data_IF_893932652482
#
_entry.id   IF_893932652482
#
_cell.length_a   1.000
_cell.length_b   1.000
_cell.length_c   1.000
_cell.angle_alpha   90.00
_cell.angle_beta   90.00
_cell.angle_gamma   90.00
#
_symmetry.space_group_name_H-M   'P 1'
#
loop_
_entity.id
_entity.type
_entity.pdbx_description
1 polymer ?
#
# COMPACT_ATOMS: atom_id res chain seq x y z
N UNK A 1 -13.90 21.37 26.85
CA UNK A 1 -13.94 21.94 25.79
C UNK A 1 -14.83 21.24 24.80
N UNK A 2 -16.10 21.71 24.79
CA UNK A 2 -17.33 21.23 24.39
C UNK A 2 -17.62 21.78 22.36
N UNK A 3 -18.52 20.93 21.98
CA UNK A 3 -18.92 20.86 20.68
C UNK A 3 -17.67 20.08 19.68
N UNK A 4 -17.99 20.33 18.41
CA UNK A 4 -17.79 19.70 17.20
C UNK A 4 -16.11 20.15 17.04
N UNK A 5 -15.38 18.89 16.76
CA UNK A 5 -13.70 19.11 16.28
C UNK A 5 -13.74 18.28 15.25
N UNK A 6 -12.74 19.08 14.25
CA UNK A 6 -12.20 17.87 12.78
C UNK A 6 -11.30 17.18 13.26
N UNK A 7 -11.07 16.15 12.80
CA UNK A 7 -10.15 15.21 13.20
C UNK A 7 -9.72 14.30 11.74
N UNK A 8 -9.10 13.59 12.14
CA UNK A 8 -8.63 12.50 10.78
C UNK A 8 -8.88 11.24 11.49
N UNK A 9 -9.14 9.82 10.14
CA UNK A 9 -9.37 8.29 10.96
C UNK A 9 -7.80 8.02 10.67
N UNK A 10 -7.32 7.65 11.89
CA UNK A 10 -6.05 6.91 11.87
C UNK A 10 -5.96 5.69 11.75
N UNK A 11 -7.25 4.88 11.46
CA UNK A 11 -6.78 3.65 11.36
C UNK A 11 -6.43 2.64 9.60
N UNK A 12 -6.50 3.68 8.48
CA UNK A 12 -5.49 2.68 7.76
C UNK A 12 -5.54 4.40 6.94
N UNK A 13 -4.45 3.86 5.91
CA UNK A 13 -3.56 4.67 5.29
C UNK A 13 -4.24 6.24 4.23
N UNK A 14 -5.88 6.40 4.25
CA UNK A 14 -6.31 7.35 3.67
C UNK A 14 -6.34 8.56 4.46
N UNK A 15 -6.26 9.07 5.69
CA UNK A 15 -6.39 9.58 6.54
C UNK A 15 -8.20 10.54 6.47
N UNK A 16 -9.29 9.90 6.14
CA UNK A 16 -10.47 10.41 5.74
C UNK A 16 -10.96 11.77 6.81
N UNK A 17 -11.26 12.69 6.64
CA UNK A 17 -11.83 13.64 7.50
C UNK A 17 -12.36 13.44 8.64
N UNK A 18 -12.85 13.70 9.86
CA UNK A 18 -13.91 13.67 10.56
C UNK A 18 -13.72 14.56 11.60
N UNK A 19 -15.34 14.60 12.14
CA UNK A 19 -15.87 15.63 13.05
C UNK A 19 -16.48 14.93 13.96
N UNK A 20 -16.03 14.65 15.29
CA UNK A 20 -16.12 14.36 16.52
C UNK A 20 -17.20 15.33 17.80
N UNK A 21 -18.37 15.16 18.14
CA UNK A 21 -18.43 15.97 19.22
C UNK A 21 -18.03 15.11 20.39
N UNK A 22 -17.50 16.26 21.15
CA UNK A 22 -16.69 16.50 22.75
C UNK A 22 -17.77 16.70 23.56
N UNK A 23 -18.10 16.03 24.97
CA UNK A 23 -18.79 16.69 25.74
C UNK A 23 -17.97 16.20 27.28
N UNK A 24 -18.26 16.37 28.00
CA UNK A 24 -17.48 16.08 29.20
C UNK A 24 -15.93 15.41 29.24
N UNK A 25 -15.39 15.54 28.19
CA UNK A 25 -13.88 15.08 27.63
C UNK A 25 -14.39 14.14 27.11
N UNK A 26 -15.31 13.67 26.49
CA UNK A 26 -15.49 12.07 25.70
C UNK A 26 -16.40 12.40 24.58
N UNK A 27 -15.62 11.38 22.90
CA UNK A 27 -16.31 11.31 22.16
C UNK A 27 -17.14 10.85 22.31
N UNK A 28 -18.99 11.39 21.64
CA UNK A 28 -20.20 10.91 21.83
C UNK A 28 -20.89 10.94 20.81
N UNK A 29 -20.30 11.15 19.40
CA UNK A 29 -20.82 11.23 18.27
C UNK A 29 -19.47 11.60 17.05
N UNK A 30 -19.98 11.02 16.15
CA UNK A 30 -18.66 10.78 15.13
C UNK A 30 -19.28 11.08 13.94
N UNK A 31 -18.87 11.53 12.58
CA UNK A 31 -19.23 12.14 11.31
C UNK A 31 -18.23 12.31 10.61
N UNK A 32 -18.59 12.18 8.84
CA UNK A 32 -17.78 12.70 8.46
C UNK A 32 -17.69 14.14 8.13
N UNK A 33 -15.87 14.49 7.99
CA UNK A 33 -16.09 16.08 7.59
C UNK A 33 -16.01 16.10 6.41
N UNK A 34 -17.22 17.38 5.96
CA UNK A 34 -17.94 17.37 4.53
C UNK A 34 -16.63 18.55 3.39
N UNK A 35 -15.94 19.10 4.45
CA UNK A 35 -14.85 19.65 3.70
C UNK A 35 -13.61 19.24 3.79
N UNK A 36 -13.70 17.79 4.27
CA UNK A 36 -12.13 17.24 3.70
C UNK A 36 -12.27 17.15 2.35
N UNK A 37 -10.82 17.48 1.67
CA UNK A 37 -10.41 17.60 0.45
C UNK A 37 -9.91 15.85 0.14
N UNK A 38 -9.86 15.10 1.13
CA UNK A 38 -9.85 13.56 0.50
C UNK A 38 -11.03 12.88 0.45
N UNK A 39 -11.78 13.28 1.79
CA UNK A 39 -12.76 12.36 2.10
C UNK A 39 -14.07 12.87 1.33
N UNK A 40 -14.48 14.27 1.62
CA UNK A 40 -15.63 15.15 1.12
C UNK A 40 -16.90 14.10 1.65
N UNK A 41 -16.84 14.26 3.05
CA UNK A 41 -18.21 13.52 3.71
C UNK A 41 -18.01 11.80 4.15
N UNK A 42 -17.24 11.09 3.21
CA UNK A 42 -17.24 9.99 2.96
C UNK A 42 -16.26 9.23 4.47
N UNK A 43 -17.37 8.59 5.68
CA UNK A 43 -16.62 7.97 6.18
C UNK A 43 -16.61 6.33 6.30
N UNK A 44 -16.17 5.29 6.26
CA UNK A 44 -16.58 3.81 6.61
C UNK A 44 -17.01 3.65 7.68
N UNK A 45 -16.95 2.80 8.42
CA UNK A 45 -17.74 1.63 9.05
C UNK A 45 -16.73 2.53 10.35
N UNK A 46 -15.41 1.49 9.89
CA UNK A 46 -14.06 1.92 10.71
C UNK A 46 -13.87 3.42 11.51
N UNK A 47 -14.46 4.45 10.88
CA UNK A 47 -13.89 5.66 11.07
C UNK A 47 -15.46 6.45 11.99
N UNK A 48 -16.19 5.52 11.42
CA UNK A 48 -17.39 6.05 12.30
C UNK A 48 -17.85 5.92 14.08
N UNK A 49 -16.64 4.50 14.06
CA UNK A 49 -16.49 4.09 15.81
C UNK A 49 -15.46 4.24 16.33
N UNK A 50 -14.51 5.72 15.55
CA UNK A 50 -13.42 5.73 16.34
C UNK A 50 -13.32 6.33 18.11
N UNK A 51 -15.19 6.47 18.53
CA UNK A 51 -15.05 6.57 19.89
C UNK A 51 -15.41 5.08 21.07
N UNK A 52 -15.47 3.97 19.95
CA UNK A 52 -15.80 2.61 20.40
C UNK A 52 -14.13 1.95 20.83
N UNK A 53 -13.57 3.01 19.95
CA UNK A 53 -11.89 2.69 20.04
C UNK A 53 -11.26 2.66 21.27
N UNK A 54 -11.87 4.47 21.18
CA UNK A 54 -11.12 5.33 22.08
C UNK A 54 -11.32 5.31 23.65
N UNK A 55 -12.52 4.31 23.93
CA UNK A 55 -13.45 4.30 25.51
C UNK A 55 -13.54 2.93 25.92
N UNK A 56 -12.80 2.38 24.88
CA UNK A 56 -12.89 0.59 25.08
C UNK A 56 -12.46 0.90 26.86
N UNK A 57 -13.16 -0.33 27.06
CA UNK A 57 -12.83 -0.73 28.56
C UNK A 57 -11.55 -1.43 29.11
N UNK A 58 -11.10 -2.01 27.82
CA UNK A 58 -9.85 -2.93 28.00
C UNK A 58 -8.74 -2.11 27.90
N UNK A 59 -8.72 -0.25 27.62
CA UNK A 59 -7.79 0.58 27.47
C UNK A 59 -6.75 0.15 28.87
N UNK A 60 -5.68 -0.12 28.27
CA UNK A 60 -4.65 0.21 29.38
C UNK A 60 -4.60 1.88 30.05
N UNK A 61 -4.54 2.29 31.18
CA UNK A 61 -4.62 3.25 31.47
C UNK A 61 -3.11 3.87 32.18
N UNK A 62 -2.53 2.54 32.81
CA UNK A 62 -1.54 2.86 33.56
C UNK A 62 -0.20 1.88 32.81
N UNK A 63 0.86 2.20 33.29
CA UNK A 63 1.98 1.32 33.15
C UNK A 63 1.75 -0.02 33.76
N UNK A 64 2.35 -1.04 32.85
CA UNK A 64 2.31 -2.50 33.67
C UNK A 64 3.30 -2.97 33.92
N UNK A 65 3.92 -3.79 35.19
CA UNK A 65 5.06 -4.56 35.29
C UNK A 65 4.94 -5.99 35.57
N UNK A 66 5.33 -7.26 34.47
CA UNK A 66 5.48 -8.16 34.72
C UNK A 66 5.96 -8.81 36.50
N UNK A 67 5.77 -9.20 36.69
CA UNK A 67 5.98 -9.75 38.01
C UNK A 67 5.80 -11.47 37.81
N UNK A 68 6.65 -12.35 37.67
CA UNK A 68 6.32 -13.57 37.91
C UNK A 68 5.46 -14.23 36.44
N UNK A 69 4.51 -14.26 36.57
CA UNK A 69 2.93 -14.83 36.02
C UNK A 69 2.04 -13.65 35.78
N UNK A 70 2.03 -12.45 36.25
CA UNK A 70 0.78 -11.92 36.32
C UNK A 70 1.80 -10.10 36.24
N UNK A 71 0.81 -9.43 35.72
CA UNK A 71 1.18 -7.74 35.85
C UNK A 71 0.48 -7.08 36.80
N UNK A 72 0.94 -6.14 37.40
CA UNK A 72 1.27 -5.16 38.69
C UNK A 72 1.24 -3.84 37.90
N UNK A 73 0.49 -2.94 38.45
CA UNK A 73 0.23 -1.32 38.50
C UNK A 73 1.32 -0.68 38.56
N UNK A 74 2.47 -0.01 38.12
CA UNK A 74 3.52 0.97 38.80
C UNK A 74 3.27 2.01 37.94
N UNK A 75 4.12 3.15 39.09
CA UNK A 75 4.17 4.91 38.64
C UNK A 75 4.91 4.59 37.26
N UNK A 76 4.57 5.59 36.55
CA UNK A 76 5.29 6.54 35.53
C UNK A 76 6.75 6.54 35.19
N UNK A 77 7.46 7.46 36.58
CA UNK A 77 8.20 7.66 37.12
C UNK A 77 9.53 6.30 37.22
N UNK A 78 8.97 5.05 37.95
CA UNK A 78 9.48 4.02 37.93
C UNK A 78 9.36 2.93 36.80
N UNK A 79 8.74 3.59 36.33
CA UNK A 79 8.58 2.56 34.61
C UNK A 79 9.81 3.04 33.31
N UNK A 80 9.51 4.56 33.75
CA UNK A 80 10.82 5.27 32.68
C UNK A 80 11.75 4.77 33.66
N UNK A 81 12.09 5.22 34.76
CA UNK A 81 13.61 4.82 35.46
C UNK A 81 13.70 3.47 35.24
N UNK A 82 13.28 2.42 35.51
CA UNK A 82 13.58 1.22 35.40
C UNK A 82 14.04 0.42 33.49
N UNK A 83 13.12 0.95 32.64
CA UNK A 83 13.54 1.07 31.25
C UNK A 83 14.83 1.30 30.99
N UNK A 84 14.93 2.57 31.30
CA UNK A 84 16.42 3.00 31.14
C UNK A 84 17.77 2.91 31.66
N UNK A 85 17.14 2.43 32.74
CA UNK A 85 18.23 1.56 33.58
C UNK A 85 18.79 0.34 32.78
N UNK A 86 17.95 -0.54 32.20
CA UNK A 86 18.20 -1.88 31.46
C UNK A 86 18.47 -1.54 30.17
N UNK A 87 17.72 -0.42 29.50
CA UNK A 87 18.55 -0.20 27.95
C UNK A 87 20.17 0.21 28.60
N UNK A 88 20.41 1.07 29.14
CA UNK A 88 21.53 1.86 29.39
C UNK A 88 22.78 0.05 29.53
N UNK A 89 22.66 -1.13 30.69
CA UNK A 89 23.12 -2.25 30.47
C UNK A 89 23.00 -2.94 29.92
N UNK A 90 22.11 -3.36 28.51
CA UNK A 90 22.19 -4.03 27.68
C UNK A 90 22.95 -3.22 26.31
N UNK A 91 23.01 -2.06 26.05
CA UNK A 91 23.87 -1.43 25.40
C UNK A 91 25.31 -1.36 25.58
N UNK A 92 25.06 -1.26 27.33
CA UNK A 92 26.90 -1.00 28.00
C UNK A 92 27.57 -2.55 27.62
N UNK A 93 26.74 -3.91 27.83
CA UNK A 93 26.79 -5.45 28.19
C UNK A 93 27.13 -5.46 26.37
N UNK A 94 26.27 -5.24 25.84
CA UNK A 94 26.06 -6.02 24.70
C UNK A 94 26.21 -5.18 23.59
N UNK A 95 26.63 -3.83 23.68
CA UNK A 95 26.76 -2.92 22.96
C UNK A 95 25.20 -2.78 21.55
N UNK A 96 25.28 -1.66 20.65
CA UNK A 96 24.37 -1.40 20.46
C UNK A 96 23.01 -2.37 19.57
N UNK A 97 24.14 -3.20 18.67
CA UNK A 97 23.53 -4.27 18.18
C UNK A 97 22.20 -5.09 19.02
N UNK A 98 22.27 -5.55 20.34
CA UNK A 98 21.26 -5.79 20.81
C UNK A 98 19.86 -5.05 21.52
N UNK A 99 19.68 -3.76 20.79
CA UNK A 99 18.83 -3.02 20.58
C UNK A 99 18.22 -2.90 19.23
N UNK A 100 16.72 -3.19 19.36
CA UNK A 100 15.94 -2.95 17.48
C UNK A 100 14.50 -2.55 18.54
N UNK A 101 14.34 -1.47 17.46
CA UNK A 101 13.11 -1.10 17.72
C UNK A 101 11.80 -1.47 16.94
N UNK A 102 10.51 -2.10 17.25
CA UNK A 102 9.67 -1.97 16.23
C UNK A 102 8.35 -0.75 16.59
N UNK A 103 8.44 0.02 15.47
CA UNK A 103 7.17 1.02 15.87
C UNK A 103 6.70 1.45 14.42
N UNK A 104 5.33 1.90 14.40
CA UNK A 104 5.20 1.85 12.85
C UNK A 104 4.13 1.12 12.57
N UNK A 105 2.86 1.36 11.26
CA UNK A 105 2.08 0.49 11.02
C UNK A 105 0.45 0.89 11.15
N UNK A 106 0.52 2.20 11.16
CA UNK A 106 -0.51 3.43 11.25
C UNK A 106 -0.57 4.57 11.28
N UNK A 107 -1.71 5.66 11.14
CA UNK A 107 -1.57 7.00 10.94
C UNK A 107 -1.09 7.74 12.40
N UNK A 108 -1.87 6.80 13.54
CA UNK A 108 -1.47 6.81 14.83
C UNK A 108 0.00 6.89 15.17
N UNK A 109 1.33 6.56 14.62
CA UNK A 109 2.35 6.21 14.81
C UNK A 109 3.11 6.91 14.48
N UNK A 110 3.08 8.10 12.90
CA UNK A 110 3.52 8.79 12.26
C UNK A 110 4.26 10.01 13.30
N UNK A 111 3.53 10.54 14.11
CA UNK A 111 4.24 11.50 15.17
C UNK A 111 5.11 10.81 16.17
N UNK A 112 4.74 9.65 16.67
CA UNK A 112 6.07 8.99 17.73
C UNK A 112 7.28 8.71 17.11
N UNK A 113 6.95 8.24 15.97
CA UNK A 113 8.03 6.96 15.46
C UNK A 113 9.49 8.11 15.27
N UNK A 114 9.76 9.40 14.70
CA UNK A 114 10.76 10.26 14.79
C UNK A 114 11.30 10.29 16.21
N UNK A 115 10.79 10.54 17.11
CA UNK A 115 11.54 10.25 18.52
C UNK A 115 12.03 9.34 18.41
N UNK A 116 11.60 7.78 18.25
CA UNK A 116 11.87 6.56 18.89
C UNK A 116 13.27 6.53 18.27
N UNK A 117 12.93 6.51 16.47
CA UNK A 117 14.63 6.23 15.70
C UNK A 117 15.23 6.87 16.05
N UNK A 118 14.92 8.74 16.23
CA UNK A 118 16.36 9.51 16.95
C UNK A 118 16.57 8.47 18.28
N UNK A 119 16.04 8.18 18.89
CA UNK A 119 16.69 7.76 20.46
C UNK A 119 17.67 6.73 20.23
N UNK A 120 16.69 5.58 19.13
CA UNK A 120 17.57 4.25 18.76
C UNK A 120 18.91 4.83 18.41
N UNK A 121 19.23 5.21 17.25
CA UNK A 121 20.05 5.84 16.75
C UNK A 121 20.96 6.80 17.79
N UNK A 122 20.96 7.29 18.58
CA UNK A 122 21.61 8.13 19.53
C UNK A 122 22.23 6.96 20.52
N UNK A 123 21.68 5.89 20.68
CA UNK A 123 22.35 4.59 21.31
C UNK A 123 23.04 3.93 20.34
N UNK A 124 23.37 4.04 19.12
CA UNK A 124 24.25 3.51 18.23
C UNK A 124 23.35 2.14 17.55
N UNK A 125 22.28 1.89 17.68
CA UNK A 125 21.55 0.92 17.22
C UNK A 125 21.19 1.20 15.80
N UNK A 126 21.03 0.35 15.12
CA UNK A 126 20.52 0.46 13.78
C UNK A 126 18.80 -0.36 13.56
N UNK A 127 18.50 -1.26 13.83
CA UNK A 127 17.95 -2.03 13.80
C UNK A 127 16.32 -1.10 14.35
N UNK A 128 15.36 -0.81 13.09
CA UNK A 128 14.23 -0.84 13.03
C UNK A 128 13.45 -1.63 12.21
N UNK A 129 12.48 -1.74 12.91
CA UNK A 129 10.90 -2.59 12.09
C UNK A 129 9.87 -1.99 12.35
N UNK A 130 8.83 -2.27 11.21
CA UNK A 130 7.45 -1.82 11.41
C UNK A 130 6.90 -2.70 10.65
N UNK A 131 5.36 -2.27 10.70
CA UNK A 131 4.82 -3.32 9.94
C UNK A 131 4.95 -3.03 8.76
N UNK A 132 5.56 -1.65 7.88
CA UNK A 132 5.81 -1.55 6.39
C UNK A 132 7.05 -2.89 6.13
N UNK A 133 7.91 -3.19 7.24
CA UNK A 133 8.40 -3.96 6.48
C UNK A 133 7.95 -5.81 5.92
N UNK A 134 6.57 -5.52 6.82
CA UNK A 134 5.82 -6.98 6.46
C UNK A 134 5.39 -6.54 5.44
N UNK A 135 4.75 -5.38 4.82
CA UNK A 135 4.29 -5.12 3.70
C UNK A 135 4.80 -4.89 2.68
N UNK A 136 5.47 -3.87 3.07
CA UNK A 136 5.88 -2.82 1.41
C UNK A 136 7.42 -3.34 1.16
N UNK A 137 8.07 -3.81 1.95
CA UNK A 137 9.78 -4.30 1.59
C UNK A 137 9.85 -4.60 0.35
N UNK A 138 9.47 -5.51 -0.95
CA UNK A 138 9.74 -5.77 -1.79
C UNK A 138 9.59 -4.93 -2.72
N UNK A 139 8.12 -4.27 -2.35
CA UNK A 139 7.97 -3.16 -3.26
C UNK A 139 8.52 -2.16 -3.21
N UNK A 140 9.08 -1.67 -1.89
CA UNK A 140 10.29 -0.51 -1.78
C UNK A 140 11.74 -0.66 -2.74
N UNK A 141 11.75 -1.80 -2.64
CA UNK A 141 13.01 -2.63 -3.22
C UNK A 141 12.90 -2.47 -4.38
N UNK A 142 11.90 -3.31 -4.87
CA UNK A 142 11.45 -2.80 -6.40
C UNK A 142 11.56 -1.62 -7.17
N UNK A 143 11.18 -0.96 -6.68
CA UNK A 143 10.59 0.93 -6.64
C UNK A 143 12.07 1.25 -6.50
N UNK A 144 12.68 1.53 -5.55
CA UNK A 144 13.75 1.86 -5.32
C UNK A 144 14.88 1.76 -6.43
N UNK A 145 15.24 0.32 -7.14
CA UNK A 145 16.01 -0.15 -8.47
C UNK A 145 15.25 0.72 -9.90
N UNK A 146 13.84 0.49 -10.13
CA UNK A 146 13.28 1.59 -11.12
C UNK A 146 13.20 2.72 -10.99
N UNK A 147 13.06 3.65 -10.09
CA UNK A 147 12.87 5.05 -9.88
C UNK A 147 14.02 5.59 -9.05
N UNK A 148 15.35 4.88 -8.66
CA UNK A 148 16.57 5.51 -8.08
C UNK A 148 15.96 6.01 -6.71
N UNK A 149 14.83 5.90 -6.13
CA UNK A 149 14.37 6.54 -4.55
C UNK A 149 13.43 5.10 -4.11
N UNK A 150 13.60 4.41 -3.12
CA UNK A 150 12.46 3.82 -2.79
C UNK A 150 11.55 4.44 -1.95
N UNK A 151 11.56 5.44 -1.85
CA UNK A 151 10.09 6.66 -1.52
C UNK A 151 9.42 7.15 -2.71
N UNK A 152 9.74 6.51 -3.89
CA UNK A 152 8.75 6.88 -4.87
C UNK A 152 7.79 5.93 -4.96
N UNK A 153 6.74 5.91 -5.01
CA UNK A 153 5.68 4.90 -5.21
C UNK A 153 4.40 4.92 -6.15
N UNK A 154 4.25 4.39 -6.77
CA UNK A 154 2.96 4.50 -7.54
C UNK A 154 1.76 4.17 -7.49
N UNK A 155 0.75 5.53 -7.91
CA UNK A 155 -0.91 4.94 -7.24
C UNK A 155 -1.98 5.76 -8.50
N UNK A 156 -2.38 4.87 -8.55
CA UNK A 156 -3.56 4.76 -10.03
C UNK A 156 -4.13 6.22 -10.00
N UNK A 157 -4.52 6.77 -11.25
CA UNK A 157 -4.99 7.93 -11.60
C UNK A 157 -6.64 6.90 -11.54
N UNK A 158 -7.64 7.33 -10.46
CA UNK A 158 -9.08 6.75 -10.59
C UNK A 158 -10.07 7.62 -11.31
N UNK A 159 -9.32 9.20 -11.16
CA UNK A 159 -10.20 10.15 -11.94
C UNK A 159 -10.03 10.05 -13.48
N UNK A 160 -9.03 9.92 -13.53
CA UNK A 160 -8.75 9.79 -15.39
C UNK A 160 -8.44 8.72 -16.39
N UNK A 161 -8.51 7.48 -15.81
CA UNK A 161 -8.15 6.33 -16.10
C UNK A 161 -9.59 5.84 -16.39
N UNK A 162 -9.73 5.29 -17.71
CA UNK A 162 -10.80 4.13 -18.28
C UNK A 162 -10.67 2.87 -18.13
N UNK A 163 -9.35 2.37 -17.71
CA UNK A 163 -9.33 0.96 -16.94
C UNK A 163 -8.36 1.00 -15.57
N UNK A 164 -9.28 -0.13 -15.03
CA UNK A 164 -8.37 -0.11 -13.18
C UNK A 164 -8.13 -1.22 -13.59
N UNK A 165 -6.70 -1.71 -13.78
CA UNK A 165 -6.74 -3.10 -12.69
C UNK A 165 -6.11 -3.52 -11.58
N UNK A 166 -6.95 -4.29 -10.99
CA UNK A 166 -6.82 -4.32 -9.60
C UNK A 166 -6.11 -5.57 -9.49
N UNK A 167 -4.54 -6.11 -8.57
CA UNK A 167 -4.20 -7.48 -8.69
C UNK A 167 -3.72 -7.34 -6.97
N UNK A 168 -4.19 -8.42 -6.76
CA UNK A 168 -4.51 -9.42 -4.96
C UNK A 168 -4.79 -7.87 -4.19
N UNK A 169 -5.81 -7.22 -4.74
CA UNK A 169 -6.31 -6.20 -3.96
C UNK A 169 -8.08 -6.05 -3.73
N UNK A 170 -8.69 -6.01 -2.57
CA UNK A 170 -10.08 -5.98 -2.05
C UNK A 170 -10.41 -4.60 -1.81
N UNK A 171 -10.15 -3.27 -2.29
CA UNK A 171 -11.13 -2.22 -1.85
C UNK A 171 -11.85 -1.98 -1.18
N UNK A 172 -13.11 -2.98 -1.90
CA UNK A 172 -14.78 -3.17 -1.12
C UNK A 172 -14.50 -3.24 0.47
N UNK A 173 -13.46 -3.85 0.86
CA UNK A 173 -13.42 -4.28 2.07
C UNK A 173 -11.72 -3.22 3.24
N UNK A 174 -10.84 -3.32 2.04
CA UNK A 174 -9.76 -2.53 2.54
C UNK A 174 -9.77 -0.97 2.81
N UNK A 175 -10.63 -0.61 1.96
CA UNK A 175 -10.53 0.87 1.71
C UNK A 175 -9.31 1.48 1.19
N UNK A 176 -8.57 0.86 0.36
CA UNK A 176 -6.99 1.41 0.41
C UNK A 176 -7.15 2.66 -0.06
N UNK A 177 -7.84 3.78 -0.74
CA UNK A 177 -8.04 4.26 -1.10
C UNK A 177 -9.30 5.53 -0.47
N UNK A 178 -9.02 6.66 -1.10
CA UNK A 178 -10.75 7.89 -0.74
C UNK A 178 -11.77 7.37 -1.53
N UNK A 179 -12.60 7.21 -0.55
CA UNK A 179 -14.03 6.93 -1.42
C UNK A 179 -14.14 5.82 -2.14
N UNK A 180 -13.01 4.45 -2.04
CA UNK A 180 -13.39 3.18 -2.49
C UNK A 180 -14.02 2.57 -2.94
N UNK A 181 -15.50 2.38 -1.93
CA UNK A 181 -16.75 1.86 -2.23
C UNK A 181 -17.36 2.57 -3.52
N UNK A 182 -17.44 3.78 -3.46
CA UNK A 182 -18.32 4.78 -3.97
C UNK A 182 -17.49 4.87 -5.61
N UNK A 183 -15.93 5.17 -5.50
CA UNK A 183 -15.69 5.13 -7.18
C UNK A 183 -15.04 3.71 -7.58
N UNK A 184 -15.28 2.80 -7.12
CA UNK A 184 -15.47 1.35 -7.83
C UNK A 184 -17.02 1.07 -7.77
N UNK A 185 -17.70 1.32 -7.56
CA UNK A 185 -19.77 1.16 -7.52
C UNK A 185 -19.66 2.09 -8.95
N UNK A 186 -19.42 3.36 -8.88
CA UNK A 186 -19.40 3.93 -10.22
C UNK A 186 -18.82 3.35 -11.35
N UNK A 187 -17.51 3.35 -11.28
CA UNK A 187 -16.54 2.76 -12.48
C UNK A 187 -17.11 1.23 -12.66
N UNK A 188 -17.88 0.77 -12.33
CA UNK A 188 -18.57 -1.00 -12.52
C UNK A 188 -19.78 -0.75 -13.18
N UNK A 189 -20.27 0.59 -13.30
CA UNK A 189 -21.95 1.27 -13.71
C UNK A 189 -21.51 1.53 -14.90
N UNK A 190 -20.11 2.24 -15.28
CA UNK A 190 -20.29 3.36 -16.31
C UNK A 190 -19.74 2.37 -17.57
N UNK A 191 -20.40 2.14 -18.31
CA UNK A 191 -20.34 1.30 -19.88
C UNK A 191 -18.93 2.21 -20.30
N UNK A 192 -18.50 2.95 -20.10
CA UNK A 192 -17.10 3.83 -21.07
C UNK A 192 -15.91 3.43 -19.76
N UNK A 193 -15.92 2.90 -18.72
CA UNK A 193 -15.09 2.25 -17.73
C UNK A 193 -14.91 0.61 -18.18
N UNK A 194 -13.32 0.14 -17.52
CA UNK A 194 -12.82 -0.88 -17.48
C UNK A 194 -12.44 -1.45 -15.81
N UNK A 195 -13.59 -2.33 -15.08
CA UNK A 195 -13.06 -2.81 -13.77
C UNK A 195 -12.18 -4.16 -14.07
N UNK A 196 -10.90 -4.47 -13.74
CA UNK A 196 -10.39 -5.66 -14.17
C UNK A 196 -9.94 -6.12 -12.73
N UNK A 197 -10.34 -7.38 -11.86
CA UNK A 197 -9.73 -7.65 -11.25
C UNK A 197 -9.01 -8.86 -10.82
N UNK A 198 -8.05 -9.20 -10.77
CA UNK A 198 -7.27 -10.48 -10.35
C UNK A 198 -6.99 -10.84 -8.95
N UNK A 199 -7.61 -12.14 -8.67
CA UNK A 199 -7.94 -12.24 -7.02
C UNK A 199 -8.30 -13.65 -7.01
N UNK A 200 -7.56 -14.28 -6.67
CA UNK A 200 -7.63 -15.93 -6.44
C UNK A 200 -9.44 -16.42 -5.93
N UNK A 201 -10.19 -15.60 -5.34
CA UNK A 201 -11.25 -15.58 -4.77
C UNK A 201 -12.38 -14.71 -5.24
N UNK A 202 -13.30 -14.74 -5.09
CA UNK A 202 -14.41 -14.14 -5.89
C UNK A 202 -14.74 -12.82 -4.64
N UNK A 203 -14.08 -11.97 -4.62
CA UNK A 203 -13.39 -11.16 -3.17
C UNK A 203 -15.04 -9.85 -3.63
N UNK A 204 -15.33 -8.96 -2.83
CA UNK A 204 -16.24 -8.16 -2.48
C UNK A 204 -16.30 -7.28 -4.07
N UNK A 205 -14.69 -6.87 -4.39
CA UNK A 205 -14.20 -5.99 -5.23
C UNK A 205 -14.57 -7.00 -6.70
N UNK A 206 -13.77 -8.36 -6.82
CA UNK A 206 -14.00 -9.23 -7.95
C UNK A 206 -15.58 -9.18 -8.13
N UNK A 207 -16.65 -9.21 -7.27
CA UNK A 207 -18.11 -9.79 -7.86
C UNK A 207 -18.47 -8.28 -8.50
N UNK A 208 -18.10 -7.33 -8.38
CA UNK A 208 -18.22 -5.89 -8.92
C UNK A 208 -17.81 -6.07 -10.25
N UNK A 209 -16.19 -6.07 -10.46
CA UNK A 209 -15.40 -6.34 -11.60
C UNK A 209 -16.27 -6.52 -12.99
N UNK A 210 -16.03 -6.10 -14.21
CA UNK A 210 -16.31 -6.85 -15.41
C UNK A 210 -15.43 -7.26 -15.60
N UNK A 211 -14.66 -7.92 -15.56
CA UNK A 211 -13.74 -8.77 -15.66
C UNK A 211 -12.97 -9.66 -14.12
N UNK A 212 -13.27 -10.79 -13.98
CA UNK A 212 -12.55 -11.19 -13.24
C UNK A 212 -11.47 -12.68 -13.66
N UNK A 213 -10.17 -12.44 -13.27
CA UNK A 213 -9.39 -13.69 -13.28
C UNK A 213 -9.01 -14.14 -11.98
N UNK A 214 -9.79 -14.73 -11.70
CA UNK A 214 -9.32 -16.28 -10.75
C UNK A 214 -8.26 -16.57 -10.58
N UNK A 215 -7.14 -15.93 -10.32
CA UNK A 215 -5.53 -16.49 -10.48
C UNK A 215 -5.50 -17.42 -9.33
N UNK A 216 -4.74 -18.98 -9.69
CA UNK A 216 -4.00 -19.34 -8.72
C UNK A 216 -3.36 -19.12 -7.84
N UNK A 217 -3.48 -19.21 -6.25
CA UNK A 217 -2.68 -18.63 -5.60
C UNK A 217 -0.94 -18.08 -5.51
N UNK A 218 -0.72 -17.57 -5.87
CA UNK A 218 1.32 -17.28 -5.70
C UNK A 218 1.94 -17.46 -7.38
N UNK A 219 0.78 -17.26 -8.68
CA UNK A 219 1.42 -17.06 -10.20
C UNK A 219 0.92 -16.29 -10.24
N UNK A 220 1.28 -14.84 -9.91
CA UNK A 220 1.15 -13.68 -9.95
C UNK A 220 2.47 -12.99 -11.08
N UNK A 221 3.52 -13.28 -10.27
CA UNK A 221 4.63 -13.22 -11.53
C UNK A 221 4.87 -13.60 -12.43
N UNK A 222 4.17 -15.28 -12.55
CA UNK A 222 3.83 -15.78 -14.27
C UNK A 222 2.62 -15.18 -15.36
N UNK A 223 1.56 -15.08 -14.23
CA UNK A 223 0.61 -13.83 -15.07
C UNK A 223 1.09 -12.59 -15.65
N UNK A 224 1.79 -12.19 -14.48
CA UNK A 224 2.09 -10.49 -15.51
C UNK A 224 3.40 -10.68 -16.73
N UNK A 225 4.54 -11.95 -16.48
CA UNK A 225 4.94 -12.69 -17.10
C UNK A 225 4.56 -12.55 -18.64
N UNK A 226 3.53 -13.43 -18.49
CA UNK A 226 2.74 -13.68 -19.88
C UNK A 226 2.22 -12.47 -20.81
N UNK A 227 1.74 -11.77 -19.37
CA UNK A 227 0.67 -10.53 -20.18
C UNK A 227 1.93 -9.37 -20.80
N UNK A 228 3.01 -9.45 -20.48
CA UNK A 228 4.49 -8.40 -21.24
C UNK A 228 4.57 -9.24 -22.21
N UNK A 229 4.75 -10.49 -22.17
CA UNK A 229 5.29 -11.27 -23.32
C UNK A 229 4.37 -11.15 -24.36
N UNK A 230 3.01 -10.89 -24.05
CA UNK A 230 1.56 -10.89 -25.11
C UNK A 230 1.78 -9.69 -25.40
N UNK A 231 1.81 -8.39 -25.01
CA UNK A 231 2.12 -6.82 -25.47
C UNK A 231 2.90 -7.03 -26.18
N UNK A 232 3.97 -7.71 -25.98
CA UNK A 232 5.49 -7.53 -26.89
C UNK A 232 5.01 -8.13 -28.13
N UNK A 233 4.64 -9.52 -28.14
CA UNK A 233 4.54 -10.48 -29.48
C UNK A 233 3.13 -9.55 -30.36
N UNK A 234 2.15 -9.16 -29.61
CA UNK A 234 1.11 -8.28 -30.26
C UNK A 234 1.60 -7.02 -30.75
N UNK A 235 2.61 -6.45 -30.15
CA UNK A 235 3.38 -5.16 -30.83
C UNK A 235 2.67 -3.91 -30.27
N UNK A 236 2.13 -4.35 -29.14
CA UNK A 236 0.93 -2.87 -28.58
C UNK A 236 1.95 -2.66 -27.25
N UNK A 237 2.97 -2.29 -27.32
CA UNK A 237 4.13 -1.60 -26.42
C UNK A 237 4.00 -0.18 -27.09
N UNK A 238 4.33 0.71 -26.18
CA UNK A 238 4.48 2.39 -26.83
C UNK A 238 5.64 2.19 -27.19
N UNK A 239 6.60 2.40 -28.13
CA UNK A 239 7.76 2.68 -28.33
C UNK A 239 8.81 4.00 -27.88
N UNK A 240 7.56 5.16 -27.81
CA UNK A 240 8.12 6.56 -28.11
C UNK A 240 8.45 6.56 -26.59
N UNK A 241 7.42 6.01 -25.75
CA UNK A 241 7.76 6.16 -24.32
C UNK A 241 8.87 5.81 -24.00
N UNK A 242 8.96 4.15 -24.05
CA UNK A 242 9.87 3.35 -23.90
C UNK A 242 11.38 4.17 -24.23
N UNK A 243 11.55 5.04 -25.62
CA UNK A 243 12.60 5.67 -25.98
C UNK A 243 12.89 6.78 -24.99
N UNK A 244 11.76 7.56 -24.63
CA UNK A 244 12.30 8.98 -23.96
C UNK A 244 12.50 8.82 -22.54
N UNK A 245 11.80 7.86 -21.74
CA UNK A 245 11.58 7.56 -20.33
C UNK A 245 12.06 6.20 -19.96
N UNK A 246 12.74 5.35 -20.50
CA UNK A 246 13.30 4.16 -19.49
C UNK A 246 14.36 3.60 -20.32
N UNK A 247 15.19 3.35 -19.55
CA UNK A 247 16.70 2.48 -20.20
C UNK A 247 16.98 1.15 -19.76
N UNK A 248 17.46 0.12 -19.96
CA UNK A 248 18.23 -1.15 -19.87
C UNK A 248 16.87 -2.33 -20.29
N UNK A 249 15.94 -1.39 -21.24
CA UNK A 249 14.84 -2.67 -21.43
C UNK A 249 15.29 -3.06 -22.54
N UNK A 250 16.21 -3.86 -23.76
CA UNK A 250 16.93 -4.40 -24.11
C UNK A 250 17.75 -5.57 -23.38
N UNK A 251 17.89 -5.18 -22.54
CA UNK A 251 18.47 -6.18 -21.26
C UNK A 251 17.63 -6.87 -20.52
N UNK A 252 16.58 -6.82 -20.71
CA UNK A 252 15.32 -7.47 -20.50
C UNK A 252 14.66 -7.67 -20.94
N UNK A 253 14.71 -8.00 -22.32
CA UNK A 253 13.61 -8.29 -23.61
C UNK A 253 13.49 -9.92 -24.00
N UNK A 254 14.78 -10.06 -23.73
CA UNK A 254 14.55 -11.34 -24.06
C UNK A 254 14.44 -12.65 -22.67
N UNK A 255 13.63 -11.89 -21.82
CA UNK A 255 13.40 -12.70 -20.69
C UNK A 255 12.26 -12.83 -20.72
N UNK A 256 11.37 -12.40 -21.98
CA UNK A 256 9.79 -12.79 -22.74
C UNK A 256 9.82 -12.89 -23.52
N UNK A 257 10.78 -13.07 -24.94
CA UNK A 257 11.16 -14.04 -26.20
C UNK A 257 10.95 -15.32 -26.03
N UNK A 258 10.12 -15.55 -26.65
CA UNK A 258 9.51 -17.21 -26.88
C UNK A 258 9.24 -17.83 -25.69
N UNK A 259 8.76 -16.91 -24.59
CA UNK A 259 7.99 -17.48 -23.64
C UNK A 259 6.63 -18.44 -23.73
N UNK A 260 6.40 -19.40 -23.39
CA UNK A 260 5.38 -20.42 -22.91
C UNK A 260 4.24 -19.38 -22.55
N UNK A 261 3.43 -18.69 -23.10
CA UNK A 261 2.28 -17.77 -22.56
C UNK A 261 1.60 -19.10 -22.36
N UNK A 262 1.04 -20.04 -23.26
CA UNK A 262 -0.02 -20.83 -22.55
C UNK A 262 -0.12 -21.54 -22.04
N UNK A 263 1.44 -22.15 -21.62
CA UNK A 263 1.52 -22.91 -20.22
C UNK A 263 2.23 -22.19 -19.13
N UNK A 264 2.31 -20.86 -19.73
CA UNK A 264 1.81 -19.95 -18.09
C UNK A 264 1.05 -20.35 -17.56
N UNK A 265 0.01 -19.32 -18.49
CA UNK A 265 -1.75 -19.40 -17.94
C UNK A 265 -2.40 -20.59 -17.88
N UNK A 266 -2.16 -21.54 -17.89
CA UNK A 266 -2.16 -23.04 -17.52
C UNK A 266 -2.02 -23.14 -16.09
N UNK A 267 -1.34 -23.25 -15.74
CA UNK A 267 -0.54 -22.50 -14.33
C UNK A 267 -1.33 -22.18 -13.68
N UNK A 268 -1.42 -20.89 -14.47
CA UNK A 268 -2.13 -19.73 -13.29
C UNK A 268 -4.22 -19.97 -13.28
N UNK A 269 -4.17 -21.24 -14.17
CA UNK A 269 -5.77 -21.53 -14.10
C UNK A 269 -6.61 -20.23 -14.92
N UNK A 270 -5.92 -19.60 -15.98
CA UNK A 270 -6.89 -18.65 -16.80
C UNK A 270 -6.57 -19.21 -18.36
N UNK A 271 -7.61 -18.34 -19.06
CA UNK A 271 -7.84 -18.54 -20.40
C UNK A 271 -7.60 -17.79 -21.02
N UNK A 272 -6.42 -17.92 -22.18
CA UNK A 272 -5.60 -17.05 -23.27
C UNK A 272 -6.39 -16.16 -23.43
N UNK A 273 -8.04 -16.56 -24.34
CA UNK A 273 -8.16 -15.37 -24.50
C UNK A 273 -8.64 -14.33 -23.91
N UNK A 274 -8.87 -14.42 -22.65
CA UNK A 274 -9.63 -13.84 -21.72
C UNK A 274 -7.97 -12.77 -21.51
N UNK A 275 -7.31 -13.43 -20.70
CA UNK A 275 -5.88 -12.48 -21.01
C UNK A 275 -5.29 -11.97 -22.04
N UNK A 276 -5.85 -12.29 -22.93
CA UNK A 276 -5.53 -11.20 -24.42
C UNK A 276 -6.26 -10.02 -24.27
N UNK A 277 -7.41 -10.34 -24.16
CA UNK A 277 -8.28 -9.55 -24.33
C UNK A 277 -7.88 -8.54 -22.97
N UNK A 278 -7.83 -8.65 -21.66
CA UNK A 278 -6.95 -7.50 -20.76
C UNK A 278 -5.85 -7.07 -21.37
N UNK A 279 -4.65 -7.61 -21.49
CA UNK A 279 -3.74 -7.08 -22.42
C UNK A 279 -4.41 -5.69 -23.70
N UNK A 280 -5.04 -5.60 -24.46
CA UNK A 280 -5.60 -5.43 -25.53
C UNK A 280 -6.30 -3.73 -24.85
N UNK A 281 -7.00 -4.23 -23.72
CA UNK A 281 -7.32 -3.07 -23.42
C UNK A 281 -6.37 -2.37 -22.18
N UNK A 282 -5.31 -3.12 -21.82
CA UNK A 282 -4.50 -2.35 -20.96
C UNK A 282 -3.76 -1.88 -21.67
N UNK A 283 -3.48 -2.13 -23.14
CA UNK A 283 -2.15 -1.37 -24.04
C UNK A 283 -3.27 -0.07 -24.38
N UNK A 284 -4.31 -0.24 -24.92
CA UNK A 284 -5.71 0.69 -25.70
C UNK A 284 -6.48 2.11 -24.90
N UNK A 285 -6.51 1.43 -23.84
CA UNK A 285 -7.10 2.56 -22.85
C UNK A 285 -5.95 3.22 -22.01
N UNK A 286 -6.82 4.53 -21.73
CA UNK A 286 -5.48 4.98 -20.15
C UNK A 286 -5.93 4.08 -19.16
N UNK A 287 -5.06 3.63 -18.52
CA UNK A 287 -5.13 2.54 -17.88
C UNK A 287 -3.94 3.04 -16.45
N UNK A 288 -4.41 2.13 -15.44
CA UNK A 288 -3.90 2.42 -14.58
C UNK A 288 -3.68 0.74 -13.61
N UNK A 289 -2.48 0.52 -12.71
CA UNK A 289 -2.61 -0.66 -12.09
C UNK A 289 -2.39 -0.38 -10.90
N UNK A 290 -3.13 -1.04 -9.71
CA UNK A 290 -3.11 -1.22 -8.48
C UNK A 290 -3.10 -2.28 -7.81
N UNK A 291 -1.93 -2.67 -7.33
CA UNK A 291 -1.48 -3.67 -5.55
C UNK A 291 -2.16 -3.43 -4.45
N UNK A 292 -1.74 -4.50 -3.76
CA UNK A 292 -2.18 -4.62 -2.23
C UNK A 292 -1.77 -5.74 -1.42
N UNK A 293 -1.78 -6.10 -0.59
CA UNK A 293 -1.36 -7.18 0.64
C UNK A 293 -1.67 -8.65 0.22
N UNK A 294 -2.70 -9.06 -1.14
CA UNK A 294 -2.34 -10.18 -1.84
C UNK A 294 -1.26 -10.25 -2.55
N UNK A 295 -0.22 -9.15 -3.15
CA UNK A 295 0.91 -9.29 -4.16
C UNK A 295 1.78 -8.88 -2.59
N UNK A 296 1.62 -7.92 -1.95
CA UNK A 296 2.79 -7.58 -1.28
C UNK A 296 3.67 -8.20 0.02
N UNK A 297 2.53 -8.85 0.56
CA UNK A 297 3.31 -10.22 1.38
C UNK A 297 3.25 -11.53 0.68
N UNK A 298 3.33 -11.57 -0.80
CA UNK A 298 3.91 -12.91 -1.54
C UNK A 298 5.15 -13.17 -1.58
N UNK A 299 5.40 -14.07 -1.56
CA UNK A 299 6.98 -15.46 -1.35
C UNK A 299 7.82 -14.64 -2.57
N UNK A 300 7.17 -13.75 -3.82
CA UNK A 300 7.84 -13.09 -4.62
C UNK A 300 7.38 -11.40 -4.84
N UNK A 301 7.25 -11.09 -4.15
CA UNK A 301 6.43 -9.53 -3.84
C UNK A 301 7.72 -8.46 -4.78
N UNK A 302 8.63 -8.65 -4.70
CA UNK A 302 10.00 -7.71 -5.05
C UNK A 302 9.38 -8.13 -7.21
N UNK A 303 9.74 -9.16 -7.07
CA UNK A 303 9.50 -9.61 -8.58
C UNK A 303 7.87 -9.09 -9.09
N UNK A 304 7.44 -9.39 -8.11
CA UNK A 304 6.07 -8.96 -9.15
C UNK A 304 5.70 -7.33 -9.33
N UNK A 305 6.08 -6.77 -8.11
CA UNK A 305 6.36 -5.38 -8.03
C UNK A 305 7.19 -4.22 -9.55
N UNK A 306 8.52 -5.38 -9.49
CA UNK A 306 9.08 -4.91 -10.43
C UNK A 306 8.39 -5.36 -12.39
N UNK A 307 7.71 -6.23 -12.12
CA UNK A 307 7.27 -6.80 -13.47
C UNK A 307 5.67 -6.06 -13.57
N UNK A 308 5.01 -5.66 -12.58
CA UNK A 308 4.09 -4.08 -12.76
C UNK A 308 4.91 -2.98 -13.09
N UNK A 309 5.89 -2.98 -12.91
CA UNK A 309 6.82 -1.25 -13.34
C UNK A 309 6.77 -1.47 -15.07
N UNK A 310 7.44 -3.01 -15.27
CA UNK A 310 7.73 -3.37 -16.42
C UNK A 310 6.48 -3.60 -17.37
N UNK A 311 5.40 -3.75 -16.75
CA UNK A 311 4.32 -3.52 -17.60
C UNK A 311 3.15 -2.29 -18.16
N UNK A 312 3.73 -1.28 -17.11
CA UNK A 312 3.15 -0.21 -17.30
C UNK A 312 3.76 1.10 -17.48
N UNK A 313 4.93 0.40 -17.79
CA UNK A 313 6.38 0.82 -18.91
C UNK A 313 5.90 1.10 -20.62
N UNK A 314 5.82 -0.30 -20.12
CA UNK A 314 5.86 -0.75 -21.90
C UNK A 314 4.22 -0.55 -22.72
N UNK A 315 3.49 -0.28 -21.71
CA UNK A 315 2.04 0.24 -22.13
C UNK A 315 2.16 2.26 -22.22
N UNK A 316 3.31 2.77 -21.87
CA UNK A 316 3.46 3.93 -21.19
C UNK A 316 2.40 4.61 -20.75
N UNK A 317 2.38 3.87 -18.96
CA UNK A 317 1.58 4.30 -18.07
C UNK A 317 2.07 4.81 -17.12
N UNK A 318 3.11 5.43 -16.96
CA UNK A 318 4.46 5.72 -15.74
C UNK A 318 3.91 7.24 -15.63
N UNK A 319 3.77 8.35 -14.62
CA UNK A 319 3.62 9.47 -15.11
C UNK A 319 2.80 10.60 -16.09
N UNK A 320 1.86 9.10 -16.48
CA UNK A 320 0.49 10.21 -17.13
C UNK A 320 -0.98 10.40 -16.51
N UNK A 321 -1.21 11.20 -17.19
CA UNK A 321 -2.84 11.20 -16.45
C UNK A 321 -3.71 9.93 -17.35
N UNK A 322 -4.07 9.27 -16.49
CA UNK A 322 -4.64 8.50 -16.45
C UNK A 322 -4.58 6.92 -15.99
N UNK A 323 -2.97 7.16 -15.93
CA UNK A 323 -1.90 5.98 -15.80
C UNK A 323 -1.96 5.72 -14.26
N UNK A 324 -0.37 5.66 -13.43
CA UNK A 324 0.10 5.58 -12.48
C UNK A 324 0.96 6.95 -12.60
N UNK A 325 0.44 7.93 -10.73
CA UNK A 325 1.20 8.98 -10.63
C UNK A 325 2.15 8.51 -9.33
N UNK A 326 3.36 9.33 -9.76
CA UNK A 326 4.36 8.63 -8.63
C UNK A 326 3.98 9.49 -7.38
N UNK A 327 4.23 9.46 -6.34
CA UNK A 327 3.96 9.16 -4.99
C UNK A 327 5.12 9.51 -4.32
N UNK A 328 5.42 10.39 -3.11
CA UNK A 328 6.85 10.61 -2.47
C UNK A 328 8.06 11.21 -2.88
N UNK A 329 8.65 11.66 -2.34
CA UNK A 329 10.06 12.34 -2.66
C UNK A 329 10.00 13.32 -1.77
N UNK A 330 10.29 13.19 -0.51
CA UNK A 330 11.19 14.09 0.08
C UNK A 330 12.86 14.15 -0.31
N UNK A 331 12.82 15.71 -0.28
CA UNK A 331 13.85 16.78 -0.43
C UNK A 331 15.29 16.35 -0.88
N UNK A 332 15.80 16.22 -1.74
CA UNK A 332 17.25 16.55 -1.91
C UNK A 332 16.83 17.62 -3.34
N UNK A 333 17.09 18.51 -3.70
CA UNK A 333 17.46 19.48 -4.77
C UNK A 333 19.25 19.31 -4.12
N UNK A 334 19.57 18.72 -5.18
CA UNK A 334 20.93 18.59 -5.43
C UNK A 334 21.11 20.10 -6.10
N UNK A 335 21.60 20.81 -5.68
CA UNK A 335 21.63 22.30 -6.52
C UNK A 335 22.58 22.12 -6.97
N UNK A 336 22.84 22.27 -8.00
CA UNK A 336 24.13 22.01 -9.36
C UNK A 336 24.67 23.16 -8.99
N UNK A 337 25.39 23.61 -8.07
CA UNK A 337 26.28 25.13 -7.94
C UNK A 337 28.23 23.86 -7.75
#
# INVERSE_FOLDING_TARGET
>A
MEGWKKTACVLCGNGCGLEVLVENNRIVKVRGDQDSPLSEGYVCRKGLNVAYHQHNKDRVLFPLKRVGDRFERISWEQAIKEIAEKLKDIVGQYGPKALASLAGGGEFSFLSIPFLIRLVRRLGSRYHYSAANQEFAGRYWAHGLTFGNQNIQMEADFEQSDMLLLIGKNPLMSHHFPQARRKLTQMAKDPNRLLVVVDPRPSETARIADIHLPIRPGTDALLLKAMIAIILDQGLYNQKYLDEHTEGFDQIRSWFSGFDVQGALRVCELEYPVVLKVCRELAGRRSSILDDLGILMNRHSALVSYLIVVLLALCGRIGVPGGNYLLGGGSRPVSKE
#
